data_IF_256876195563
#
_entry.id   IF_256876195563
#
_cell.length_a   1.000
_cell.length_b   1.000
_cell.length_c   1.000
_cell.angle_alpha   90.00
_cell.angle_beta   90.00
_cell.angle_gamma   90.00
#
_symmetry.space_group_name_H-M   'P 1'
#
loop_
_entity.id
_entity.type
_entity.pdbx_description
1 polymer ?
2 non-polymer ?
3 non-polymer ?
4 water ?
#
# COMPACT_ATOMS: atom_id res chain seq x y z
N UNK A 42 11.75 -21.35 -18.02
CA UNK A 42 11.94 -20.78 -16.65
C UNK A 42 12.29 -19.28 -16.66
N UNK A 43 12.41 -18.69 -17.86
CA UNK A 43 12.64 -17.25 -17.98
C UNK A 43 11.29 -16.51 -17.90
N UNK A 44 10.24 -17.26 -18.19
CA UNK A 44 8.87 -16.81 -18.09
C UNK A 44 8.41 -16.98 -16.64
N UNK A 45 8.64 -18.16 -16.07
CA UNK A 45 8.38 -18.43 -14.66
C UNK A 45 9.09 -17.42 -13.74
N UNK A 46 10.35 -17.10 -14.04
CA UNK A 46 11.12 -16.12 -13.27
C UNK A 46 10.43 -14.76 -13.19
N UNK A 47 9.89 -14.31 -14.32
CA UNK A 47 9.18 -13.04 -14.42
C UNK A 47 7.99 -13.00 -13.46
N UNK A 48 7.21 -14.08 -13.45
CA UNK A 48 6.01 -14.15 -12.64
C UNK A 48 6.35 -14.15 -11.16
N UNK A 49 7.34 -14.95 -10.80
CA UNK A 49 7.79 -15.13 -9.44
C UNK A 49 8.32 -13.82 -8.87
N UNK A 50 9.07 -13.10 -9.71
CA UNK A 50 9.65 -11.83 -9.33
C UNK A 50 8.54 -10.79 -9.07
N UNK A 51 7.59 -10.71 -9.99
CA UNK A 51 6.48 -9.77 -9.90
C UNK A 51 5.64 -10.08 -8.64
N UNK A 52 5.37 -11.36 -8.40
CA UNK A 52 4.55 -11.77 -7.24
C UNK A 52 5.27 -11.51 -5.94
N UNK A 53 6.54 -11.92 -5.88
CA UNK A 53 7.33 -11.74 -4.66
C UNK A 53 7.46 -10.27 -4.31
N UNK A 54 7.74 -9.44 -5.31
CA UNK A 54 7.96 -8.04 -5.06
C UNK A 54 6.66 -7.42 -4.58
N UNK A 55 5.54 -7.86 -5.17
CA UNK A 55 4.22 -7.39 -4.71
C UNK A 55 3.95 -7.89 -3.27
N UNK A 56 4.23 -9.14 -2.96
CA UNK A 56 3.95 -9.64 -1.61
C UNK A 56 4.67 -8.75 -0.59
N UNK A 57 5.98 -8.56 -0.79
CA UNK A 57 6.76 -7.74 0.15
C UNK A 57 6.22 -6.33 0.37
N UNK A 58 5.84 -5.64 -0.70
CA UNK A 58 5.26 -4.32 -0.59
C UNK A 58 3.95 -4.34 0.22
N UNK A 59 3.14 -5.38 0.03
CA UNK A 59 1.82 -5.45 0.75
C UNK A 59 2.08 -5.69 2.21
N UNK A 60 3.06 -6.56 2.48
CA UNK A 60 3.44 -6.85 3.88
C UNK A 60 3.99 -5.63 4.59
N UNK A 61 4.76 -4.83 3.86
CA UNK A 61 5.26 -3.55 4.41
C UNK A 61 4.08 -2.63 4.74
N UNK A 62 3.16 -2.48 3.78
CA UNK A 62 1.91 -1.74 4.00
C UNK A 62 1.05 -2.30 5.14
N UNK A 63 0.99 -3.62 5.26
CA UNK A 63 0.28 -4.25 6.40
C UNK A 63 0.76 -3.69 7.73
N UNK A 64 2.09 -3.76 7.94
CA UNK A 64 2.69 -3.30 9.17
C UNK A 64 2.57 -1.82 9.36
N UNK A 65 2.73 -1.05 8.29
CA UNK A 65 2.57 0.41 8.41
C UNK A 65 1.15 0.89 8.68
N UNK A 66 0.17 0.33 7.98
CA UNK A 66 -1.23 0.70 8.29
C UNK A 66 -1.58 0.36 9.75
N UNK A 67 -1.17 -0.80 10.23
CA UNK A 67 -1.49 -1.15 11.61
C UNK A 67 -0.77 -0.19 12.62
N UNK A 68 0.50 0.12 12.35
CA UNK A 68 1.23 1.05 13.22
C UNK A 68 0.53 2.41 13.30
N UNK A 69 0.17 2.93 12.14
CA UNK A 69 -0.58 4.17 12.05
C UNK A 69 -1.95 4.07 12.75
N UNK A 70 -2.66 2.95 12.52
CA UNK A 70 -3.94 2.66 13.19
C UNK A 70 -3.82 2.91 14.70
N UNK A 71 -2.76 2.38 15.35
CA UNK A 71 -2.60 2.51 16.82
C UNK A 71 -2.11 3.88 17.27
N UNK A 72 -1.21 4.47 16.49
CA UNK A 72 -0.44 5.65 16.93
C UNK A 72 -0.93 7.00 16.45
N UNK A 73 -1.92 7.00 15.55
CA UNK A 73 -2.39 8.24 14.95
C UNK A 73 -3.08 9.09 16.04
N UNK A 74 -3.00 10.43 15.90
CA UNK A 74 -3.33 11.39 16.98
C UNK A 74 -3.90 12.65 16.30
N UNK A 75 -4.71 13.43 16.99
CA UNK A 75 -5.25 14.66 16.45
C UNK A 75 -6.74 14.54 16.15
N UNK A 76 -7.27 15.56 15.50
CA UNK A 76 -8.68 15.72 15.18
C UNK A 76 -9.22 14.50 14.38
N UNK A 77 -8.44 14.05 13.41
CA UNK A 77 -8.82 12.94 12.54
C UNK A 77 -8.34 11.54 13.03
N UNK A 78 -7.82 11.43 14.24
CA UNK A 78 -7.21 10.17 14.69
C UNK A 78 -8.22 8.98 14.60
N UNK A 79 -9.46 9.19 15.07
CA UNK A 79 -10.46 8.08 15.10
C UNK A 79 -10.94 7.72 13.69
N UNK A 80 -11.16 8.75 12.88
CA UNK A 80 -11.47 8.58 11.48
C UNK A 80 -10.39 7.75 10.83
N UNK A 81 -9.12 8.14 11.01
CA UNK A 81 -8.04 7.39 10.41
C UNK A 81 -7.84 6.00 11.03
N UNK A 82 -8.00 5.89 12.34
CA UNK A 82 -7.97 4.60 13.03
C UNK A 82 -8.89 3.59 12.28
N UNK A 83 -10.13 4.00 12.04
CA UNK A 83 -11.10 3.11 11.39
C UNK A 83 -10.75 2.88 9.93
N UNK A 84 -10.41 3.94 9.22
CA UNK A 84 -10.09 3.79 7.81
C UNK A 84 -8.89 2.86 7.59
N UNK A 85 -7.84 3.04 8.39
CA UNK A 85 -6.63 2.23 8.26
C UNK A 85 -6.86 0.76 8.62
N UNK A 86 -7.81 0.49 9.51
CA UNK A 86 -8.20 -0.92 9.82
C UNK A 86 -8.82 -1.58 8.61
N UNK A 87 -9.64 -0.82 7.88
CA UNK A 87 -10.22 -1.34 6.65
C UNK A 87 -9.15 -1.56 5.61
N UNK A 88 -8.24 -0.59 5.46
CA UNK A 88 -7.12 -0.77 4.53
C UNK A 88 -6.28 -1.98 4.94
N UNK A 89 -5.97 -2.09 6.23
CA UNK A 89 -5.21 -3.26 6.72
C UNK A 89 -5.87 -4.58 6.27
N UNK A 90 -7.19 -4.67 6.46
CA UNK A 90 -7.91 -5.86 6.07
C UNK A 90 -7.88 -6.13 4.56
N UNK A 91 -8.04 -5.12 3.69
CA UNK A 91 -7.98 -5.39 2.26
C UNK A 91 -6.58 -5.77 1.81
N UNK A 92 -5.57 -5.08 2.37
CA UNK A 92 -4.15 -5.41 2.07
C UNK A 92 -3.84 -6.83 2.54
N UNK A 93 -4.32 -7.18 3.74
CA UNK A 93 -4.04 -8.54 4.27
C UNK A 93 -4.59 -9.65 3.38
N UNK A 94 -5.79 -9.43 2.86
CA UNK A 94 -6.44 -10.40 1.99
C UNK A 94 -5.62 -10.59 0.72
N UNK A 95 -5.17 -9.49 0.12
CA UNK A 95 -4.30 -9.56 -1.07
C UNK A 95 -2.90 -10.09 -0.79
N UNK A 96 -2.38 -9.89 0.42
CA UNK A 96 -1.07 -10.51 0.78
C UNK A 96 -1.21 -12.05 0.79
N UNK A 97 -2.34 -12.53 1.32
CA UNK A 97 -2.69 -13.97 1.21
C UNK A 97 -2.81 -14.43 -0.23
N UNK A 98 -3.59 -13.71 -1.06
CA UNK A 98 -3.80 -14.14 -2.44
C UNK A 98 -2.50 -14.19 -3.27
N UNK A 99 -1.65 -13.20 -3.06
CA UNK A 99 -0.33 -13.15 -3.71
C UNK A 99 0.56 -14.36 -3.34
N UNK A 100 0.72 -14.62 -2.05
CA UNK A 100 1.48 -15.78 -1.60
C UNK A 100 0.90 -17.07 -2.16
N UNK A 101 -0.42 -17.21 -2.08
CA UNK A 101 -1.08 -18.40 -2.63
C UNK A 101 -0.80 -18.54 -4.13
N UNK A 102 -0.85 -17.42 -4.86
CA UNK A 102 -0.51 -17.48 -6.26
C UNK A 102 0.95 -17.92 -6.52
N UNK A 103 1.88 -17.43 -5.71
CA UNK A 103 3.25 -17.91 -5.81
C UNK A 103 3.31 -19.41 -5.67
N UNK A 104 2.69 -19.95 -4.63
CA UNK A 104 2.67 -21.41 -4.48
C UNK A 104 2.01 -22.12 -5.67
N UNK A 105 0.97 -21.49 -6.22
CA UNK A 105 0.21 -22.05 -7.33
C UNK A 105 1.03 -22.15 -8.63
N UNK A 106 2.00 -21.26 -8.81
CA UNK A 106 2.86 -21.35 -10.00
C UNK A 106 4.10 -22.18 -9.67
N UNK A 107 4.15 -22.74 -8.46
CA UNK A 107 5.18 -23.70 -8.09
C UNK A 107 6.39 -23.12 -7.40
N UNK A 108 6.28 -21.89 -6.89
CA UNK A 108 7.38 -21.25 -6.17
C UNK A 108 7.07 -21.03 -4.69
N UNK A 109 8.11 -21.16 -3.88
CA UNK A 109 8.06 -20.82 -2.46
C UNK A 109 7.78 -19.32 -2.29
N UNK A 110 7.07 -18.94 -1.22
CA UNK A 110 6.70 -17.54 -1.00
C UNK A 110 7.57 -16.98 0.13
N UNK A 111 8.23 -15.84 -0.06
CA UNK A 111 9.07 -15.33 1.05
C UNK A 111 8.38 -14.16 1.75
N UNK A 112 7.75 -14.46 2.88
CA UNK A 112 6.99 -13.48 3.63
C UNK A 112 7.61 -13.14 4.96
N UNK A 113 8.92 -13.38 5.09
CA UNK A 113 9.61 -13.24 6.39
C UNK A 113 9.92 -11.79 6.72
N UNK A 114 10.02 -11.49 8.02
CA UNK A 114 10.29 -10.12 8.46
C UNK A 114 11.61 -9.56 7.88
N UNK A 115 12.63 -10.41 7.85
CA UNK A 115 13.93 -9.99 7.28
C UNK A 115 13.76 -9.53 5.81
N UNK A 116 12.88 -10.21 5.06
CA UNK A 116 12.69 -9.91 3.66
C UNK A 116 11.95 -8.58 3.47
N UNK A 117 10.98 -8.35 4.34
CA UNK A 117 10.30 -7.08 4.38
C UNK A 117 11.31 -5.96 4.64
N UNK A 118 12.16 -6.12 5.65
CA UNK A 118 13.18 -5.07 5.91
C UNK A 118 14.16 -4.93 4.72
N UNK A 119 14.68 -6.05 4.23
CA UNK A 119 15.66 -6.10 3.13
C UNK A 119 15.13 -5.52 1.85
N UNK A 120 13.96 -6.02 1.46
CA UNK A 120 13.49 -5.80 0.11
C UNK A 120 12.58 -4.61 0.19
N UNK A 121 13.13 -3.59 0.86
CA UNK A 121 12.55 -2.27 1.08
C UNK A 121 12.11 -1.61 -0.22
N UNK A 122 12.95 -0.71 -0.74
CA UNK A 122 12.62 0.14 -1.89
C UNK A 122 11.56 1.17 -1.47
N UNK A 123 11.20 1.12 -0.19
CA UNK A 123 10.14 1.96 0.40
C UNK A 123 10.48 2.46 1.82
N UNK A 124 10.25 3.77 2.09
CA UNK A 124 10.48 4.33 3.43
C UNK A 124 9.71 3.57 4.51
N UNK A 125 10.35 3.44 5.67
CA UNK A 125 9.70 2.97 6.88
C UNK A 125 8.90 4.17 7.40
N UNK A 126 7.83 3.87 8.13
CA UNK A 126 6.99 4.87 8.79
C UNK A 126 7.68 5.21 10.14
N UNK A 127 7.63 6.48 10.56
CA UNK A 127 8.25 6.86 11.84
C UNK A 127 7.60 6.16 13.04
N UNK A 128 8.39 5.94 14.09
CA UNK A 128 7.89 5.43 15.36
C UNK A 128 7.28 6.58 16.14
N UNK A 129 6.68 6.26 17.28
CA UNK A 129 6.14 7.30 18.14
C UNK A 129 4.71 7.65 17.79
N UNK A 130 4.13 8.59 18.54
CA UNK A 130 2.83 9.15 18.19
C UNK A 130 2.89 9.86 16.82
N UNK A 131 1.91 9.58 15.96
CA UNK A 131 1.90 10.10 14.60
C UNK A 131 0.78 11.05 14.42
N UNK A 132 1.02 12.22 13.77
CA UNK A 132 -0.06 13.19 13.59
C UNK A 132 -0.95 12.75 12.44
N UNK A 133 -2.24 13.07 12.51
CA UNK A 133 -3.19 12.73 11.43
C UNK A 133 -2.72 13.21 10.04
N UNK A 134 -2.23 14.43 9.96
CA UNK A 134 -1.81 14.99 8.67
C UNK A 134 -0.57 14.30 8.13
N UNK A 135 0.35 13.92 9.01
CA UNK A 135 1.50 13.08 8.65
C UNK A 135 1.09 11.67 8.13
N UNK A 136 0.12 11.01 8.78
CA UNK A 136 -0.42 9.72 8.26
C UNK A 136 -0.99 9.91 6.85
N UNK A 137 -1.78 10.95 6.67
CA UNK A 137 -2.43 11.21 5.38
C UNK A 137 -1.37 11.39 4.28
N UNK A 138 -0.39 12.26 4.56
CA UNK A 138 0.70 12.51 3.62
C UNK A 138 1.48 11.23 3.36
N UNK A 139 1.86 10.51 4.42
CA UNK A 139 2.60 9.26 4.24
C UNK A 139 1.92 8.26 3.27
N UNK A 140 0.62 7.97 3.47
CA UNK A 140 -0.01 6.89 2.68
C UNK A 140 -0.39 7.37 1.31
N UNK A 141 -0.72 8.65 1.20
CA UNK A 141 -0.93 9.27 -0.12
C UNK A 141 0.26 8.94 -1.03
N UNK A 142 1.47 9.19 -0.54
CA UNK A 142 2.71 8.88 -1.27
C UNK A 142 2.97 7.39 -1.37
N UNK A 143 2.89 6.64 -0.26
CA UNK A 143 3.16 5.18 -0.33
C UNK A 143 2.23 4.42 -1.27
N UNK A 144 0.92 4.69 -1.16
CA UNK A 144 -0.03 3.95 -2.03
C UNK A 144 0.20 4.31 -3.52
N UNK A 145 0.44 5.59 -3.81
CA UNK A 145 0.70 6.04 -5.17
C UNK A 145 1.91 5.31 -5.72
N UNK A 146 2.99 5.23 -4.95
CA UNK A 146 4.17 4.60 -5.52
C UNK A 146 4.07 3.08 -5.60
N UNK A 147 3.44 2.44 -4.59
CA UNK A 147 3.15 1.01 -4.73
C UNK A 147 2.22 0.73 -5.93
N UNK A 148 1.21 1.57 -6.15
CA UNK A 148 0.28 1.32 -7.24
C UNK A 148 1.00 1.38 -8.59
N UNK A 149 1.90 2.37 -8.70
CA UNK A 149 2.75 2.57 -9.90
C UNK A 149 3.59 1.36 -10.25
N UNK A 150 4.22 0.76 -9.23
CA UNK A 150 5.07 -0.39 -9.47
C UNK A 150 4.27 -1.63 -9.85
N UNK A 151 3.07 -1.79 -9.26
CA UNK A 151 2.21 -2.93 -9.61
C UNK A 151 1.71 -2.73 -11.04
N UNK A 152 1.39 -1.50 -11.39
CA UNK A 152 0.98 -1.19 -12.75
C UNK A 152 2.00 -1.71 -13.78
N UNK A 153 3.28 -1.46 -13.51
CA UNK A 153 4.36 -1.92 -14.38
C UNK A 153 4.47 -3.43 -14.44
N UNK A 154 4.40 -4.10 -13.29
CA UNK A 154 4.40 -5.56 -13.23
C UNK A 154 3.29 -6.20 -14.05
N UNK A 155 2.14 -5.55 -14.12
CA UNK A 155 1.03 -6.12 -14.85
C UNK A 155 1.46 -6.29 -16.31
N UNK A 156 1.94 -5.21 -16.91
CA UNK A 156 2.48 -5.24 -18.27
C UNK A 156 3.60 -6.24 -18.46
N UNK A 157 4.54 -6.32 -17.52
CA UNK A 157 5.65 -7.29 -17.60
C UNK A 157 5.22 -8.75 -17.69
N UNK A 158 4.08 -9.12 -17.08
CA UNK A 158 3.71 -10.54 -17.04
C UNK A 158 2.44 -10.93 -17.82
N UNK A 159 1.69 -9.94 -18.30
CA UNK A 159 0.45 -10.19 -19.06
C UNK A 159 0.62 -11.27 -20.14
N UNK A 160 1.74 -11.24 -20.86
CA UNK A 160 1.88 -12.11 -22.04
C UNK A 160 2.18 -13.55 -21.63
N UNK A 161 3.11 -13.74 -20.70
CA UNK A 161 3.42 -15.07 -20.20
C UNK A 161 2.36 -15.63 -19.23
N UNK A 162 1.81 -14.78 -18.37
CA UNK A 162 1.01 -15.25 -17.23
C UNK A 162 -0.15 -14.30 -16.97
N UNK A 163 -1.18 -14.34 -17.84
CA UNK A 163 -2.34 -13.48 -17.70
C UNK A 163 -3.13 -13.73 -16.40
N UNK A 164 -3.08 -14.95 -15.87
CA UNK A 164 -3.75 -15.22 -14.60
C UNK A 164 -3.06 -14.47 -13.44
N UNK A 165 -1.73 -14.53 -13.38
CA UNK A 165 -0.99 -13.72 -12.43
C UNK A 165 -1.21 -12.21 -12.67
N UNK A 166 -1.15 -11.80 -13.93
CA UNK A 166 -1.35 -10.41 -14.31
C UNK A 166 -2.69 -9.95 -13.80
N UNK A 167 -3.68 -10.81 -13.94
CA UNK A 167 -5.02 -10.49 -13.49
C UNK A 167 -5.13 -10.27 -11.95
N UNK A 168 -4.44 -11.11 -11.18
CA UNK A 168 -4.40 -10.91 -9.72
C UNK A 168 -3.77 -9.56 -9.44
N UNK A 169 -2.65 -9.27 -10.12
CA UNK A 169 -1.93 -8.02 -9.86
C UNK A 169 -2.76 -6.80 -10.20
N UNK A 170 -3.56 -6.88 -11.26
CA UNK A 170 -4.58 -5.84 -11.56
C UNK A 170 -5.55 -5.60 -10.39
N UNK A 171 -6.03 -6.67 -9.76
CA UNK A 171 -6.91 -6.53 -8.58
C UNK A 171 -6.22 -5.85 -7.41
N UNK A 172 -4.93 -6.21 -7.17
CA UNK A 172 -4.14 -5.54 -6.16
C UNK A 172 -3.97 -4.07 -6.52
N UNK A 173 -3.62 -3.78 -7.78
CA UNK A 173 -3.46 -2.38 -8.19
C UNK A 173 -4.77 -1.61 -7.97
N UNK A 174 -5.90 -2.23 -8.29
CA UNK A 174 -7.21 -1.59 -8.05
C UNK A 174 -7.45 -1.15 -6.60
N UNK A 175 -7.21 -2.06 -5.64
CA UNK A 175 -7.41 -1.72 -4.23
C UNK A 175 -6.42 -0.67 -3.73
N UNK A 176 -5.18 -0.75 -4.19
CA UNK A 176 -4.16 0.21 -3.73
C UNK A 176 -4.46 1.63 -4.26
N UNK A 177 -4.94 1.71 -5.51
CA UNK A 177 -5.33 3.03 -6.07
C UNK A 177 -6.58 3.59 -5.41
N UNK A 178 -7.49 2.69 -5.02
CA UNK A 178 -8.64 3.15 -4.22
C UNK A 178 -8.20 3.73 -2.87
N UNK A 179 -7.27 3.05 -2.20
CA UNK A 179 -6.83 3.49 -0.91
C UNK A 179 -6.07 4.83 -1.05
N UNK A 180 -5.35 4.96 -2.16
CA UNK A 180 -4.68 6.22 -2.51
C UNK A 180 -5.69 7.37 -2.60
N UNK A 181 -6.81 7.14 -3.29
CA UNK A 181 -7.91 8.12 -3.37
C UNK A 181 -8.41 8.52 -1.97
N UNK A 182 -8.64 7.51 -1.13
CA UNK A 182 -9.23 7.73 0.19
C UNK A 182 -8.36 8.58 1.09
N UNK A 183 -7.04 8.47 0.93
CA UNK A 183 -6.08 9.36 1.60
C UNK A 183 -5.99 10.75 0.91
N UNK A 184 -5.91 10.76 -0.42
CA UNK A 184 -5.90 11.96 -1.23
C UNK A 184 -7.09 12.90 -0.94
N UNK A 185 -8.26 12.31 -0.73
CA UNK A 185 -9.49 13.05 -0.60
C UNK A 185 -9.49 14.04 0.56
N UNK A 186 -8.75 13.75 1.61
CA UNK A 186 -8.66 14.66 2.77
C UNK A 186 -8.12 16.09 2.42
N UNK A 187 -7.34 16.18 1.34
CA UNK A 187 -6.66 17.42 0.91
C UNK A 187 -6.98 17.75 -0.52
N UNK A 188 -8.10 17.24 -1.02
CA UNK A 188 -8.44 17.44 -2.42
C UNK A 188 -9.03 18.85 -2.61
N UNK A 189 -8.50 19.56 -3.62
CA UNK A 189 -8.88 20.92 -3.99
C UNK A 189 -10.28 20.91 -4.56
N UNK A 190 -11.09 21.87 -4.15
CA UNK A 190 -12.46 22.02 -4.66
C UNK A 190 -12.67 23.49 -5.13
N UNK A 191 -13.73 23.78 -5.92
CA UNK A 191 -13.99 25.20 -6.28
C UNK A 191 -14.10 26.15 -5.07
N UNK A 192 -14.63 25.66 -3.95
CA UNK A 192 -14.92 26.52 -2.80
C UNK A 192 -13.88 26.48 -1.70
N UNK A 193 -12.93 25.58 -1.79
CA UNK A 193 -11.99 25.36 -0.68
C UNK A 193 -10.81 24.54 -1.18
N UNK A 194 -9.59 25.11 -1.10
CA UNK A 194 -8.39 24.37 -1.50
C UNK A 194 -8.07 23.16 -0.59
N UNK A 195 -8.72 23.08 0.58
CA UNK A 195 -8.42 22.05 1.61
C UNK A 195 -6.93 21.83 1.87
N UNK A 196 -6.24 22.87 2.33
CA UNK A 196 -4.78 22.83 2.54
C UNK A 196 -4.36 21.99 3.74
N UNK A 197 -5.32 21.64 4.61
CA UNK A 197 -5.04 20.84 5.80
C UNK A 197 -4.58 21.67 6.99
N UNK A 198 -4.69 23.00 6.87
CA UNK A 198 -4.21 23.92 7.92
C UNK A 198 -4.85 23.56 9.27
N UNK A 199 -6.13 23.18 9.21
CA UNK A 199 -6.93 22.86 10.39
C UNK A 199 -6.44 21.59 11.12
N UNK A 200 -5.84 20.66 10.38
CA UNK A 200 -5.30 19.41 10.97
C UNK A 200 -3.77 19.42 11.15
N UNK A 201 -3.15 20.58 10.80
CA UNK A 201 -1.68 20.69 10.84
C UNK A 201 -1.17 21.99 11.48
N UNK A 202 -1.80 22.34 12.61
CA UNK A 202 -1.39 23.48 13.44
C UNK A 202 -1.36 24.84 12.72
N UNK A 203 -2.30 25.04 11.80
CA UNK A 203 -2.40 26.28 11.03
C UNK A 203 -1.53 26.33 9.79
N UNK A 204 -0.78 25.26 9.53
CA UNK A 204 0.13 25.21 8.38
C UNK A 204 -0.40 24.28 7.28
N UNK A 205 -0.24 24.67 6.00
CA UNK A 205 -0.63 23.78 4.90
C UNK A 205 0.19 22.49 4.93
N UNK A 206 -0.45 21.37 4.61
CA UNK A 206 0.24 20.07 4.68
C UNK A 206 1.20 19.93 3.50
N UNK A 207 2.40 19.70 3.69
X LIG B 1 -11.76 -10.55 -11.64
X LIG C 1 -2.77 17.19 13.57
#
# INVERSE_FOLDING_TARGET
NGVPSTNVNTPAPNTGQSTAQNTNTASPLPYNRATTLPAAGTEDLKKSVQALQNTLTELQALQLQTKQAHWNVSGTLWYTLHELLQDHYEGISKFADDVAERQLSVGASSDGRAITIVAASRLPEIPGGFLDDAQVIQFFTYQYETVGQRIHQRVGDVEKVDPTTANLLQEVEHIIEKYQWQMRAFLQNTPTDPNTGFDINNGKPVPLRGR
FE FE
MG MG
#
